data_IF_750694254560
#
_entry.id   IF_750694254560
#
_cell.length_a   1.000
_cell.length_b   1.000
_cell.length_c   1.000
_cell.angle_alpha   90.00
_cell.angle_beta   90.00
_cell.angle_gamma   90.00
#
_symmetry.space_group_name_H-M   'P 1'
#
loop_
_entity.id
_entity.type
_entity.pdbx_description
1 polymer ?
#
# COMPACT_ATOMS: atom_id res chain seq x y z
N UNK A 1 -16.06 -12.60 -14.12
CA UNK A 1 -14.37 -12.85 -14.39
C UNK A 1 -14.08 -12.80 -13.65
N UNK A 2 -12.81 -13.35 -12.49
CA UNK A 2 -12.10 -13.27 -11.44
C UNK A 2 -11.09 -12.11 -11.37
N UNK A 3 -11.50 -11.05 -10.22
CA UNK A 3 -10.34 -9.96 -9.89
C UNK A 3 -8.82 -9.92 -10.41
N UNK A 4 -8.28 -9.31 -10.81
CA UNK A 4 -7.00 -9.24 -11.00
C UNK A 4 -5.82 -8.18 -10.53
N UNK A 5 -4.56 -8.94 -9.84
CA UNK A 5 -4.05 -8.08 -9.20
C UNK A 5 -2.72 -8.04 -10.08
N UNK A 6 -2.73 -6.43 -9.53
CA UNK A 6 -0.98 -5.25 -10.75
C UNK A 6 -0.37 -5.25 -9.32
N UNK A 7 0.58 -5.34 -9.57
CA UNK A 7 1.98 -4.92 -8.87
C UNK A 7 2.00 -2.94 -9.18
N UNK A 8 2.09 -2.15 -8.05
CA UNK A 8 2.48 -0.70 -8.23
C UNK A 8 3.58 0.06 -8.54
N UNK A 9 4.52 -1.01 -8.49
CA UNK A 9 5.77 -0.20 -8.46
C UNK A 9 6.67 0.74 -7.55
N UNK A 10 5.97 0.76 -6.21
CA UNK A 10 6.20 1.89 -5.18
C UNK A 10 7.33 1.66 -4.22
N UNK A 11 8.56 0.87 -5.09
CA UNK A 11 10.01 0.52 -4.69
C UNK A 11 9.85 0.07 -2.98
N UNK A 12 9.06 -0.56 -2.55
CA UNK A 12 8.99 -0.90 -0.76
C UNK A 12 9.79 -1.84 -0.13
N UNK A 13 10.29 -2.68 -1.07
CA UNK A 13 11.44 -3.24 -0.74
C UNK A 13 11.18 -4.87 -0.42
N UNK A 14 10.56 -4.70 0.78
CA UNK A 14 10.63 -5.60 1.48
C UNK A 14 8.53 -5.92 1.92
N UNK A 15 7.98 -5.28 0.95
CA UNK A 15 6.20 -5.95 0.67
C UNK A 15 6.40 -5.16 -0.92
N UNK A 16 5.06 -6.40 -1.24
CA UNK A 16 4.94 -5.90 -2.90
C UNK A 16 3.26 -5.31 -2.67
N UNK A 17 3.02 -3.99 -3.33
CA UNK A 17 1.79 -3.16 -3.07
C UNK A 17 1.17 -3.12 -4.10
N UNK A 18 -0.01 -4.17 -4.14
CA UNK A 18 -0.85 -4.55 -5.55
C UNK A 18 -1.83 -3.90 -5.15
N UNK A 19 -2.82 -3.74 -6.16
CA UNK A 19 -4.01 -3.62 -6.60
C UNK A 19 -4.95 -4.60 -7.10
N UNK A 20 -6.30 -5.07 -7.02
CA UNK A 20 -7.37 -6.19 -7.29
C UNK A 20 -8.39 -5.39 -7.56
N UNK A 21 -9.08 -5.77 -9.12
CA UNK A 21 -10.21 -5.02 -9.75
C UNK A 21 -10.18 -5.65 -11.02
N UNK A 22 -11.47 -5.52 -11.01
CA UNK A 22 -12.54 -5.81 -12.39
C UNK A 22 -13.17 -4.79 -13.13
N UNK A 23 -12.61 -4.14 -12.63
CA UNK A 23 -12.86 -2.32 -13.50
C UNK A 23 -12.01 -2.52 -14.86
N UNK A 24 -12.97 -2.95 -16.16
CA UNK A 24 -12.16 -2.72 -17.25
C UNK A 24 -11.07 -1.64 -17.60
N UNK A 25 -11.73 -0.64 -17.26
CA UNK A 25 -11.13 0.94 -17.38
C UNK A 25 -9.86 1.16 -16.85
N UNK A 26 -9.93 0.76 -14.98
CA UNK A 26 -8.40 0.98 -14.56
C UNK A 26 -7.71 -0.59 -15.04
N UNK A 27 -8.36 -1.60 -15.34
CA UNK A 27 -7.44 -2.79 -16.40
C UNK A 27 -6.81 -2.21 -17.35
N UNK A 28 -7.41 -1.85 -18.03
CA UNK A 28 -6.93 -1.15 -19.18
C UNK A 28 -5.56 0.06 -19.03
N UNK A 29 -5.94 0.77 -18.49
CA UNK A 29 -4.59 1.89 -17.60
C UNK A 29 -3.26 1.33 -16.88
N UNK A 30 -3.93 0.40 -16.29
CA UNK A 30 -2.53 -0.99 -15.82
C UNK A 30 -1.83 -1.51 -16.64
N UNK A 31 -2.43 -2.01 -18.09
CA UNK A 31 -1.64 -2.73 -18.81
C UNK A 31 -1.19 -1.67 -19.60
N UNK A 32 -1.25 -0.48 -19.90
CA UNK A 32 -1.13 0.73 -20.30
C UNK A 32 0.34 1.27 -19.74
N UNK A 33 0.93 1.21 -18.57
CA UNK A 33 1.48 1.53 -17.68
C UNK A 33 2.49 0.84 -17.26
N UNK A 34 2.47 -0.98 -17.87
CA UNK A 34 3.17 -1.78 -17.36
C UNK A 34 4.72 -1.00 -17.84
N UNK A 35 5.51 -1.27 -16.61
CA UNK A 35 7.11 -1.22 -16.85
C UNK A 35 7.58 0.25 -16.33
N UNK A 36 6.29 0.78 -15.94
CA UNK A 36 6.49 2.14 -15.13
C UNK A 36 6.47 2.11 -14.03
N UNK A 37 6.52 3.37 -12.67
CA UNK A 37 6.17 2.87 -11.36
C UNK A 37 4.72 3.66 -11.31
N UNK A 38 4.18 3.27 -10.33
CA UNK A 38 2.91 4.18 -9.97
C UNK A 38 2.63 5.81 -9.96
N UNK A 39 4.23 6.16 -9.81
CA UNK A 39 4.63 8.13 -9.85
C UNK A 39 4.83 7.98 -11.22
N UNK A 40 4.85 7.64 -12.42
CA UNK A 40 5.92 8.24 -13.68
C UNK A 40 4.67 7.98 -14.68
N UNK A 41 3.39 6.67 -14.36
CA UNK A 41 2.43 6.88 -15.30
C UNK A 41 1.56 7.96 -15.39
N UNK A 42 1.60 8.89 -16.29
CA UNK A 42 0.64 10.16 -16.11
C UNK A 42 -0.88 9.52 -15.92
N UNK A 43 -1.53 10.36 -14.96
CA UNK A 43 -2.93 9.68 -14.95
C UNK A 43 -3.29 8.47 -14.01
N UNK A 44 -2.13 7.41 -14.04
CA UNK A 44 -2.39 6.56 -13.51
C UNK A 44 -3.21 6.44 -11.60
N UNK A 45 -2.47 7.68 -11.41
CA UNK A 45 -3.23 7.85 -9.26
C UNK A 45 -3.77 8.25 -9.83
N UNK A 46 -4.89 9.10 -10.67
CA UNK A 46 -6.28 9.71 -10.41
C UNK A 46 -7.36 8.10 -11.07
N UNK A 47 -6.82 7.17 -11.92
CA UNK A 47 -7.74 6.12 -12.41
C UNK A 47 -7.34 5.43 -10.88
N UNK A 48 -6.76 5.25 -10.08
CA UNK A 48 -6.85 4.16 -8.71
C UNK A 48 -7.85 4.42 -8.20
N UNK A 49 -7.49 6.62 -7.67
CA UNK A 49 -8.59 6.84 -6.79
C UNK A 49 -9.91 6.58 -7.10
N UNK A 50 -10.09 7.07 -8.56
CA UNK A 50 -11.71 7.12 -8.98
C UNK A 50 -12.23 5.74 -8.41
N UNK A 51 -11.69 4.76 -9.16
CA UNK A 51 -12.15 3.00 -8.77
C UNK A 51 -12.24 2.36 -7.59
N UNK A 52 -11.36 3.26 -6.33
CA UNK A 52 -10.76 2.76 -5.06
C UNK A 52 -10.95 1.06 -5.01
N UNK A 53 -9.94 0.64 -6.09
CA UNK A 53 -9.84 -0.78 -5.82
C UNK A 53 -9.43 -1.29 -4.43
N UNK A 54 -9.52 -2.56 -4.24
CA UNK A 54 -8.81 -3.73 -2.64
C UNK A 54 -7.28 -3.29 -3.09
N UNK A 55 -6.73 -3.36 -2.06
CA UNK A 55 -5.47 -3.15 -2.08
C UNK A 55 -4.74 -4.40 -1.27
N UNK A 56 -3.61 -4.98 -1.88
CA UNK A 56 -3.26 -6.24 -1.64
C UNK A 56 -1.75 -5.86 -1.00
N UNK A 57 -1.54 -6.27 -0.06
CA UNK A 57 0.43 -6.32 0.37
C UNK A 57 0.68 -7.20 0.51
N UNK A 58 1.53 -8.18 -0.08
CA UNK A 58 2.03 -9.33 0.02
C UNK A 58 3.54 -9.39 0.43
N UNK A 59 3.77 -10.23 1.68
CA UNK A 59 5.14 -9.94 2.21
C UNK A 59 5.52 -11.53 2.67
N UNK A 60 7.06 -11.81 2.91
CA UNK A 60 7.04 -13.60 3.10
C UNK A 60 6.52 -13.77 4.59
N UNK A 61 5.70 -12.75 5.60
CA UNK A 61 4.93 -12.84 6.69
C UNK A 61 3.86 -13.57 6.12
N UNK A 62 2.90 -13.05 5.17
CA UNK A 62 1.69 -13.35 4.27
C UNK A 62 1.53 -12.46 3.73
N UNK A 63 -0.12 -12.07 3.40
CA UNK A 63 -0.74 -10.97 2.61
C UNK A 63 -2.05 -10.59 3.40
N UNK A 64 -1.95 -9.41 3.00
CA UNK A 64 -3.08 -8.12 3.72
C UNK A 64 -3.78 -7.87 2.74
N UNK A 65 -5.26 -7.93 2.43
CA UNK A 65 -5.96 -7.12 1.65
C UNK A 65 -7.10 -6.10 2.62
N UNK A 66 -6.78 -4.93 2.14
CA UNK A 66 -7.73 -3.68 2.09
C UNK A 66 -8.56 -3.76 1.44
N UNK A 67 -9.60 -3.49 1.92
CA UNK A 67 -11.04 -3.35 1.30
C UNK A 67 -11.71 -2.06 0.98
N UNK A 68 -11.39 -1.32 2.40
CA UNK A 68 -12.45 0.04 2.54
C UNK A 68 -11.83 0.93 1.61
N UNK A 69 -12.49 1.51 1.88
CA UNK A 69 -12.72 2.87 0.29
C UNK A 69 -11.55 3.42 0.71
N UNK A 70 -11.11 3.92 -0.34
CA UNK A 70 -9.63 5.29 -0.71
C UNK A 70 -10.98 6.72 -0.10
N UNK A 71 -11.01 6.88 0.95
CA UNK A 71 -11.03 8.64 0.92
C UNK A 71 -10.96 9.45 0.42
N UNK A 72 -11.78 10.46 -0.16
CA UNK A 72 -11.79 11.98 -0.98
C UNK A 72 -10.46 12.84 -0.34
N UNK A 73 -9.85 13.72 -0.84
CA UNK A 73 -8.91 14.04 -0.35
C UNK A 73 -9.34 14.58 1.09
N UNK A 74 -10.17 15.44 0.85
CA UNK A 74 -10.39 15.80 2.52
C UNK A 74 -11.53 15.31 3.30
N UNK A 75 -11.53 14.04 3.07
CA UNK A 75 -12.39 12.49 3.77
C UNK A 75 -11.44 12.24 4.97
N UNK A 76 -12.01 12.37 5.99
CA UNK A 76 -11.67 11.51 6.70
C UNK A 76 -11.35 9.56 6.66
N UNK A 77 -10.19 9.04 7.03
CA UNK A 77 -9.92 8.10 7.12
C UNK A 77 -10.89 7.48 7.13
N UNK A 78 -11.00 6.01 6.90
CA UNK A 78 -12.14 5.12 7.04
C UNK A 78 -11.69 4.25 8.65
N UNK A 79 -12.91 4.47 9.71
CA UNK A 79 -11.89 3.12 10.60
C UNK A 79 -11.42 2.17 10.45
N UNK A 80 -10.98 1.09 11.00
CA UNK A 80 -9.68 -0.11 10.68
C UNK A 80 -9.25 -0.11 9.39
N UNK A 81 -8.52 -1.23 9.00
CA UNK A 81 -7.99 -1.05 8.08
C UNK A 81 -7.70 -0.29 7.02
N UNK A 82 -6.52 0.22 6.87
CA UNK A 82 -6.72 1.13 5.37
C UNK A 82 -5.20 1.67 5.11
N UNK A 83 -4.64 2.28 4.32
CA UNK A 83 -3.65 2.83 3.61
C UNK A 83 -3.03 3.93 3.05
N UNK A 84 -1.99 4.47 3.02
CA UNK A 84 -1.65 5.93 2.86
C UNK A 84 -0.28 5.37 2.00
N UNK A 85 -0.81 6.19 1.30
CA UNK A 85 0.64 6.63 -0.20
C UNK A 85 0.69 7.88 0.15
N UNK A 86 1.99 8.00 0.41
CA UNK A 86 2.88 9.11 0.89
C UNK A 86 4.44 9.69 -0.33
N UNK A 87 4.27 10.32 -1.22
CA UNK A 87 5.09 10.16 -2.48
C UNK A 87 6.45 11.05 -1.69
N UNK A 88 6.09 11.81 -0.68
CA UNK A 88 7.24 12.37 -0.20
C UNK A 88 8.23 11.38 0.68
N UNK A 89 7.49 10.52 1.54
CA UNK A 89 8.47 9.58 2.54
C UNK A 89 8.70 8.19 1.42
N UNK A 90 8.03 8.35 0.51
CA UNK A 90 8.64 6.96 -0.40
C UNK A 90 9.84 7.75 -0.96
N UNK A 91 9.81 8.72 -1.08
CA UNK A 91 11.01 9.22 -1.96
C UNK A 91 12.23 9.30 -1.54
N UNK A 92 12.41 8.96 0.27
CA UNK A 92 13.66 9.00 0.93
C UNK A 92 13.77 7.01 0.78
N UNK A 93 13.16 6.55 -0.25
CA UNK A 93 13.40 4.69 -0.13
C UNK A 93 13.99 4.42 1.71
N UNK A 94 13.08 4.57 2.46
CA UNK A 94 13.56 3.78 3.87
C UNK A 94 12.50 3.11 3.90
N UNK A 95 12.92 2.28 4.74
CA UNK A 95 11.38 1.09 4.74
C UNK A 95 10.96 1.14 6.15
N UNK A 96 11.48 1.69 6.81
CA UNK A 96 11.56 2.29 8.38
C UNK A 96 11.77 3.53 8.80
N UNK A 97 11.22 4.17 9.93
CA UNK A 97 12.09 5.40 10.48
C UNK A 97 12.94 5.39 10.49
N UNK A 98 13.67 6.60 10.07
CA UNK A 98 15.35 6.71 10.68
C UNK A 98 15.73 6.58 11.81
N UNK A 99 15.24 6.56 13.01
CA UNK A 99 15.63 6.39 14.28
C UNK A 99 15.40 5.31 15.10
N UNK A 100 14.77 4.01 13.93
CA UNK A 100 14.70 2.83 14.66
C UNK A 100 16.11 1.83 14.10
N UNK A 101 16.70 1.88 15.01
CA UNK A 101 17.82 1.07 14.91
C UNK A 101 17.35 -0.49 14.68
N UNK A 102 17.55 -0.75 12.66
CA UNK A 102 17.58 -2.40 12.37
C UNK A 102 19.08 -2.95 11.88
N UNK A 103 19.81 -3.74 12.24
CA UNK A 103 21.12 -4.16 12.08
C UNK A 103 21.04 -4.65 10.41
N UNK A 104 22.52 -4.31 10.03
CA UNK A 104 22.39 -4.79 8.75
C UNK A 104 22.33 -5.97 8.34
N UNK A 105 21.61 -6.15 6.91
CA UNK A 105 21.40 -7.83 6.19
C UNK A 105 19.74 -7.77 7.49
N UNK A 106 19.34 -7.39 7.86
CA UNK A 106 17.82 -7.36 8.99
C UNK A 106 16.99 -6.25 8.14
N UNK A 107 15.96 -6.59 7.73
CA UNK A 107 14.54 -6.18 7.43
C UNK A 107 13.36 -5.82 8.64
N UNK A 108 12.83 -5.20 8.29
CA UNK A 108 11.65 -4.88 9.57
C UNK A 108 10.35 -5.61 8.63
N UNK A 109 9.90 -6.34 9.57
CA UNK A 109 8.85 -6.83 8.64
C UNK A 109 7.46 -6.63 9.38
N UNK A 110 7.16 -6.06 10.61
CA UNK A 110 5.71 -5.46 11.31
C UNK A 110 6.40 -4.91 12.20
N UNK A 111 5.32 -3.42 12.11
CA UNK A 111 5.71 -2.42 13.32
C UNK A 111 4.09 -2.24 13.89
N UNK A 112 3.87 -2.52 14.87
CA UNK A 112 2.74 -2.20 15.78
C UNK A 112 3.16 -1.28 16.73
N UNK A 113 1.89 -0.03 17.05
CA UNK A 113 1.86 0.91 17.86
C UNK A 113 0.31 0.56 18.32
N UNK A 114 0.81 0.12 19.67
CA UNK A 114 -0.48 0.17 20.61
C UNK A 114 -0.89 1.35 20.82
N UNK A 115 -2.55 1.54 21.38
CA UNK A 115 -2.97 3.19 21.89
C UNK A 115 -2.38 3.31 23.35
N UNK A 116 -1.72 4.36 23.28
CA UNK A 116 -1.01 4.74 25.00
C UNK A 116 -2.13 4.27 25.69
N UNK A 117 -1.54 3.57 26.76
CA UNK A 117 -2.46 3.08 27.79
C UNK A 117 -3.03 1.72 28.01
N UNK A 118 -3.25 0.95 26.70
CA UNK A 118 -3.63 0.06 26.68
C UNK A 118 -2.88 -1.09 27.28
N UNK A 119 -3.68 -1.56 28.25
CA UNK A 119 -3.25 -2.77 29.18
C UNK A 119 -2.15 -3.64 28.65
N UNK A 120 -1.23 -4.57 28.09
CA UNK A 120 -1.13 -5.36 26.89
C UNK A 120 -1.46 -7.01 28.09
N UNK A 121 -2.54 -6.87 27.81
CA UNK A 121 -3.49 -8.58 27.93
C UNK A 121 -2.26 -9.55 27.68
N UNK A 122 -1.92 -10.02 28.32
CA UNK A 122 -0.69 -11.79 28.14
C UNK A 122 -1.97 -12.16 27.44
N UNK A 123 -1.52 -12.82 26.96
CA UNK A 123 -1.56 -13.99 26.20
C UNK A 123 -1.72 -14.99 26.75
#
# INVERSE_FOLDING_TARGET
>A
MMPRSFWLGIGLGTVEACIRTRAPELITALRAAQGETLFDAPGLIGAVLANAPHRVFVSALGRIEVYQAIPSVDGRSPDGPHTHVLPRLLAHRRTHAANIPIPDGWVPCLSIHPPHGAAVGRA
#
